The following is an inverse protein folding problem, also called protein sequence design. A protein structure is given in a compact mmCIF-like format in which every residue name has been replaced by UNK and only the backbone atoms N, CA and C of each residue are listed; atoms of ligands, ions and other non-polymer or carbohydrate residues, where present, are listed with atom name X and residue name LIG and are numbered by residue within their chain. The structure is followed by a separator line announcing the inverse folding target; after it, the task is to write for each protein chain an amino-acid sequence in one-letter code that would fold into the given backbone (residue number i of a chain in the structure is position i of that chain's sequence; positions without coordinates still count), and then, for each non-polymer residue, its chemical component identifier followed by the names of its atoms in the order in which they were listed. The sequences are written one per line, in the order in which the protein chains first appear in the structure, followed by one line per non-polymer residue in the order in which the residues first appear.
data_IF_594021252155
#
_entry.id   IF_594021252155
#
_cell.length_a   1.000
_cell.length_b   1.000
_cell.length_c   1.000
_cell.angle_alpha   90.00
_cell.angle_beta   90.00
_cell.angle_gamma   90.00
#
_symmetry.space_group_name_H-M   'P 1'
#
loop_
_entity.id
_entity.type
_entity.pdbx_description
1 polymer ?
#
# COMPACT_ATOMS: atom_id res chain seq x y z
N UNK A 1 20.69 56.68 14.78
CA UNK A 1 21.76 56.24 13.39
C UNK A 1 21.57 54.41 13.85
N UNK A 2 20.14 54.40 15.04
CA UNK A 2 20.07 52.75 15.03
C UNK A 2 18.69 51.88 14.16
N UNK A 3 18.45 52.80 13.51
CA UNK A 3 17.37 52.43 12.33
C UNK A 3 18.31 51.08 11.20
N UNK A 4 19.38 51.78 10.81
CA UNK A 4 19.92 50.88 9.31
C UNK A 4 19.99 49.56 9.97
N UNK A 5 20.49 49.22 11.25
CA UNK A 5 20.90 47.62 11.29
C UNK A 5 19.51 46.38 11.37
N UNK A 6 18.38 47.05 11.86
CA UNK A 6 17.25 46.36 12.00
C UNK A 6 16.70 46.24 10.32
N UNK A 7 16.25 46.93 9.64
CA UNK A 7 16.17 46.57 8.48
C UNK A 7 17.29 45.60 6.93
N UNK A 8 18.46 45.41 7.53
CA UNK A 8 19.31 44.61 7.03
C UNK A 8 18.87 43.26 7.45
N UNK A 9 19.05 43.05 8.75
CA UNK A 9 18.66 41.79 9.69
C UNK A 9 17.35 41.83 9.49
N UNK A 10 16.03 42.22 8.66
CA UNK A 10 14.95 41.75 8.39
C UNK A 10 15.25 41.13 6.83
N UNK A 11 15.95 42.08 6.22
CA UNK A 11 16.30 41.23 4.84
C UNK A 11 16.91 40.42 4.47
N UNK A 12 18.09 40.07 5.43
CA UNK A 12 18.36 38.66 5.35
C UNK A 12 18.05 37.51 5.86
N UNK A 13 16.63 37.93 6.53
CA UNK A 13 16.44 36.41 7.42
C UNK A 13 15.12 36.18 6.20
N UNK A 14 15.00 37.39 5.69
CA UNK A 14 13.69 36.79 4.85
C UNK A 14 14.73 36.58 3.28
N UNK A 15 15.53 36.70 3.13
CA UNK A 15 16.36 36.08 1.84
C UNK A 15 16.54 34.26 2.10
N UNK A 16 16.69 34.07 3.75
CA UNK A 16 17.24 33.31 3.77
C UNK A 16 16.08 31.98 4.26
N UNK A 17 14.79 32.14 4.40
CA UNK A 17 13.49 32.16 4.21
C UNK A 17 13.05 31.98 2.63
N UNK A 18 13.30 32.60 1.73
CA UNK A 18 13.14 32.10 0.52
C UNK A 18 13.64 31.13 0.34
N UNK A 19 14.96 31.36 0.28
CA UNK A 19 16.19 30.07 -0.33
C UNK A 19 15.71 28.71 0.28
N UNK A 20 15.63 28.76 1.30
CA UNK A 20 15.36 27.31 2.08
C UNK A 20 13.98 27.18 1.44
N UNK A 21 12.82 27.65 0.95
CA UNK A 21 11.71 27.27 -0.16
C UNK A 21 12.01 26.35 -1.52
N UNK A 22 13.16 27.16 -2.05
CA UNK A 22 13.63 26.90 -3.50
C UNK A 22 14.40 25.40 -3.30
N UNK A 23 14.76 25.24 -2.45
CA UNK A 23 16.26 23.88 -2.02
C UNK A 23 15.20 22.68 -1.20
N UNK A 24 13.74 22.71 -0.85
CA UNK A 24 13.07 21.61 -0.30
C UNK A 24 13.54 20.57 -1.21
N UNK A 25 13.67 19.44 -0.95
CA UNK A 25 14.03 18.17 -1.63
C UNK A 25 12.00 18.01 -1.88
N UNK A 26 11.81 17.74 -2.92
CA UNK A 26 10.10 17.32 -3.63
C UNK A 26 10.25 16.19 -2.45
N UNK A 27 9.46 16.57 -1.15
CA UNK A 27 8.71 14.54 -0.49
C UNK A 27 8.09 13.98 -1.47
N UNK A 28 8.53 13.14 -1.47
CA UNK A 28 7.98 12.04 -2.54
C UNK A 28 7.02 11.71 -1.46
N UNK A 29 5.48 12.00 -2.12
CA UNK A 29 4.29 12.01 -1.27
C UNK A 29 3.88 10.49 -1.69
N UNK A 30 3.36 9.80 -0.29
CA UNK A 30 2.59 8.68 -0.31
C UNK A 30 0.68 9.13 -1.34
N UNK A 31 0.92 8.19 -2.34
CA UNK A 31 -0.37 8.14 -2.86
C UNK A 31 -1.29 6.93 -2.56
N UNK A 32 -1.84 7.87 -2.22
CA UNK A 32 -3.56 6.72 -2.12
C UNK A 32 -4.05 6.05 -3.15
N UNK A 33 -4.21 4.51 -3.38
CA UNK A 33 -4.85 4.05 -4.11
C UNK A 33 -6.07 3.13 -3.75
N UNK A 34 -7.45 3.41 -4.48
CA UNK A 34 -8.64 3.09 -4.03
C UNK A 34 -9.00 1.66 -5.03
N UNK A 35 -8.90 0.50 -3.58
CA UNK A 35 -9.46 -0.68 -4.15
C UNK A 35 -11.29 -1.11 -3.96
N UNK A 36 -11.35 -1.50 -5.15
CA UNK A 36 -12.77 -1.98 -5.29
C UNK A 36 -12.84 -3.16 -5.97
N UNK A 37 -14.23 -3.36 -5.91
CA UNK A 37 -14.63 -4.83 -6.60
C UNK A 37 -14.06 -6.35 -6.33
N UNK A 38 -13.67 -6.44 -5.18
CA UNK A 38 -12.97 -7.23 -4.63
C UNK A 38 -13.53 -8.59 -4.90
N UNK A 39 -13.00 -9.72 -5.21
CA UNK A 39 -12.93 -11.20 -5.37
C UNK A 39 -12.14 -12.05 -4.99
N UNK A 40 -12.48 -13.02 -4.57
CA UNK A 40 -11.41 -14.04 -4.50
C UNK A 40 -11.79 -15.54 -5.07
N UNK A 41 -11.00 -15.74 -5.13
CA UNK A 41 -11.27 -17.16 -6.13
C UNK A 41 -9.66 -18.51 -5.44
N UNK A 42 -9.36 -19.67 -5.77
CA UNK A 42 -8.66 -20.58 -5.34
C UNK A 42 -7.26 -20.57 -6.42
N UNK A 43 -6.00 -20.64 -5.90
CA UNK A 43 -5.03 -20.54 -6.96
C UNK A 43 -5.09 -21.54 -7.92
N UNK A 44 -4.73 -21.59 -9.16
CA UNK A 44 -4.26 -22.92 -9.71
C UNK A 44 -3.21 -23.77 -9.07
N UNK A 45 -3.38 -24.77 -9.66
CA UNK A 45 -2.68 -25.93 -8.92
C UNK A 45 -1.12 -25.38 -9.10
N UNK A 46 -0.92 -24.89 -10.08
CA UNK A 46 0.90 -24.00 -9.71
C UNK A 46 1.59 -23.64 -9.03
N UNK A 47 0.65 -22.44 -8.47
CA UNK A 47 0.63 -21.60 -6.98
C UNK A 47 -0.13 -22.13 -6.07
N UNK A 48 -0.68 -23.05 -5.90
CA UNK A 48 -0.87 -23.70 -4.72
C UNK A 48 -0.12 -24.51 -4.27
N UNK A 49 1.54 -25.17 -4.80
CA UNK A 49 1.90 -25.90 -4.34
C UNK A 49 2.80 -25.41 -3.14
N UNK A 50 3.10 -26.70 -2.67
CA UNK A 50 4.39 -26.11 -1.24
C UNK A 50 3.97 -24.37 -0.48
N UNK A 51 2.45 -24.31 -0.62
CA UNK A 51 1.65 -23.26 0.10
C UNK A 51 2.12 -23.41 1.69
N UNK A 52 2.23 -22.09 2.72
CA UNK A 52 2.47 -22.55 4.04
C UNK A 52 2.39 -21.57 4.17
N UNK A 53 1.20 -21.23 5.28
CA UNK A 53 0.85 -20.55 6.37
C UNK A 53 1.71 -19.00 6.20
N UNK A 54 1.32 -17.89 6.63
CA UNK A 54 2.12 -16.53 6.45
C UNK A 54 2.25 -16.51 8.25
N UNK A 55 2.01 -17.10 8.87
CA UNK A 55 1.77 -17.33 10.52
C UNK A 55 3.20 -17.57 11.34
N UNK A 56 4.22 -18.22 10.65
CA UNK A 56 4.89 -18.95 10.77
C UNK A 56 4.94 -20.19 11.54
N UNK A 57 3.55 -20.68 11.39
CA UNK A 57 4.24 -22.16 11.64
C UNK A 57 4.01 -22.90 10.40
N UNK A 58 4.60 -24.14 10.17
CA UNK A 58 4.53 -25.31 8.93
C UNK A 58 2.95 -25.94 8.90
N UNK A 59 2.10 -25.53 8.96
CA UNK A 59 0.81 -25.74 9.06
C UNK A 59 0.82 -25.89 7.31
N UNK A 60 -0.54 -26.55 7.04
CA UNK A 60 -1.00 -26.29 5.37
C UNK A 60 -1.80 -25.05 5.12
N UNK A 61 -1.68 -24.99 4.22
CA UNK A 61 -2.69 -23.12 4.04
C UNK A 61 -2.86 -23.82 2.44
N UNK A 62 -4.21 -23.16 2.36
CA UNK A 62 -5.02 -22.86 1.23
C UNK A 62 -4.57 -21.61 0.21
N UNK A 63 -4.09 -21.14 -0.73
CA UNK A 63 -3.76 -20.19 -1.51
C UNK A 63 -5.49 -19.49 -2.05
N UNK A 64 -5.41 -18.65 -2.04
CA UNK A 64 -6.68 -17.76 -3.11
C UNK A 64 -5.68 -16.56 -3.74
N UNK A 65 -6.39 -16.16 -5.16
CA UNK A 65 -6.22 -15.32 -5.60
C UNK A 65 -7.28 -14.06 -5.68
N UNK A 66 -6.70 -13.13 -4.94
CA UNK A 66 -7.86 -11.70 -4.78
C UNK A 66 -7.11 -11.10 -5.80
N UNK A 67 -8.45 -10.66 -6.62
CA UNK A 67 -8.86 -9.94 -7.47
C UNK A 67 -9.62 -8.41 -7.51
N UNK A 68 -9.35 -7.54 -8.44
CA UNK A 68 -10.34 -6.22 -7.87
C UNK A 68 -9.71 -5.48 -9.09
N UNK A 69 -9.89 -3.90 -9.17
CA UNK A 69 -9.72 -3.07 -9.24
C UNK A 69 -8.87 -1.33 -8.72
N UNK A 70 -7.89 -1.22 -9.15
CA UNK A 70 -7.42 -0.25 -8.43
C UNK A 70 -7.27 1.29 -9.27
N UNK A 71 -7.57 2.28 -8.48
CA UNK A 71 -7.95 3.31 -9.04
C UNK A 71 -7.29 4.40 -8.15
N UNK A 72 -6.37 5.05 -9.39
CA UNK A 72 -5.26 5.90 -9.11
C UNK A 72 -5.41 7.13 -9.86
N UNK A 73 -5.83 8.00 -9.18
CA UNK A 73 -6.13 9.46 -8.96
C UNK A 73 -5.34 10.66 -9.17
N UNK A 74 -3.90 10.32 -9.00
CA UNK A 74 -2.59 11.01 -8.88
C UNK A 74 -2.46 11.38 -10.01
N UNK A 75 -2.58 10.94 -11.47
CA UNK A 75 -2.27 11.42 -12.92
C UNK A 75 -0.98 10.51 -13.38
N UNK A 76 -0.56 10.06 -11.97
CA UNK A 76 1.55 9.57 -12.23
C UNK A 76 1.39 8.10 -12.07
N UNK A 77 1.86 7.13 -12.65
CA UNK A 77 2.49 6.02 -12.51
C UNK A 77 2.63 5.69 -10.51
N UNK A 78 2.07 4.99 -10.09
CA UNK A 78 3.00 4.78 -8.81
C UNK A 78 3.09 3.33 -8.67
N UNK A 79 4.38 2.94 -8.21
CA UNK A 79 4.82 1.67 -7.91
C UNK A 79 5.21 1.23 -6.46
N UNK A 80 5.10 0.06 -6.65
CA UNK A 80 5.37 -0.96 -5.29
C UNK A 80 3.93 -0.49 -3.92
N UNK A 81 2.86 -0.30 -4.90
CA UNK A 81 1.52 0.16 -4.02
C UNK A 81 1.70 -1.26 -2.88
N UNK A 82 1.79 -0.96 -1.79
CA UNK A 82 1.44 -1.47 -0.47
C UNK A 82 -0.02 -2.05 -0.50
N UNK A 83 -0.48 -3.31 -0.24
CA UNK A 83 -2.15 -3.41 0.01
C UNK A 83 -2.30 -3.50 1.21
N UNK A 84 -2.84 -2.95 2.43
CA UNK A 84 -3.63 -3.29 3.60
C UNK A 84 -5.02 -3.87 3.69
N UNK A 85 -5.44 -4.46 4.23
CA UNK A 85 -6.64 -4.88 4.48
C UNK A 85 -6.66 -6.30 5.91
N UNK A 86 -7.96 -6.46 6.00
CA UNK A 86 -7.99 -7.37 7.15
C UNK A 86 -8.95 -8.77 6.24
N UNK A 87 -8.78 -9.85 6.81
CA UNK A 87 -9.56 -11.15 6.13
C UNK A 87 -10.19 -11.98 7.40
N UNK A 88 -11.28 -11.90 7.14
CA UNK A 88 -12.37 -12.41 7.98
C UNK A 88 -12.44 -13.77 7.54
N UNK A 89 -12.82 -14.90 8.60
CA UNK A 89 -13.75 -16.44 8.27
C UNK A 89 -14.91 -16.46 7.50
N UNK A 90 -16.01 -17.33 7.47
CA UNK A 90 -17.61 -17.28 7.91
C UNK A 90 -18.12 -17.34 9.35
N UNK A 91 -17.07 -17.25 10.44
CA UNK A 91 -17.27 -16.85 11.24
C UNK A 91 -17.08 -15.95 12.15
N UNK A 92 -16.41 -14.89 11.33
CA UNK A 92 -16.14 -13.43 11.20
C UNK A 92 -14.34 -13.41 12.83
N UNK A 93 -14.07 -14.48 12.39
CA UNK A 93 -12.67 -14.75 12.86
C UNK A 93 -11.79 -13.88 12.33
N UNK A 94 -10.40 -13.19 13.21
CA UNK A 94 -9.88 -12.05 11.98
C UNK A 94 -8.54 -13.17 11.57
N UNK A 95 -8.52 -13.70 10.31
CA UNK A 95 -7.51 -15.01 10.07
C UNK A 95 -5.71 -14.14 10.17
N UNK A 96 -5.87 -13.07 10.20
CA UNK A 96 -4.27 -12.30 10.33
C UNK A 96 -4.07 -11.38 11.32
N UNK A 97 -4.12 -11.80 12.32
CA UNK A 97 -4.12 -10.42 13.57
C UNK A 97 -3.47 -9.94 13.41
N UNK A 98 -2.08 -10.05 13.28
CA UNK A 98 -0.90 -9.12 13.36
C UNK A 98 -0.28 -8.59 12.10
N UNK A 99 -1.51 -8.63 11.51
CA UNK A 99 -0.73 -8.25 9.75
C UNK A 99 -1.47 -7.88 9.11
N UNK A 100 -1.36 -6.40 9.04
CA UNK A 100 -2.36 -5.75 7.95
C UNK A 100 -1.91 -5.58 6.32
N UNK A 101 -1.04 -5.77 6.34
CA UNK A 101 -0.21 -5.23 4.72
C UNK A 101 -0.20 -7.30 4.34
N UNK A 102 -0.84 -7.19 3.09
CA UNK A 102 -1.09 -8.59 2.56
C UNK A 102 -0.34 -8.56 1.46
N UNK A 103 0.39 -7.91 0.99
CA UNK A 103 1.37 -7.71 -0.66
C UNK A 103 1.10 -6.12 -1.26
N UNK A 104 1.90 -6.35 -2.17
CA UNK A 104 1.90 -5.08 -3.26
C UNK A 104 1.22 -5.26 -4.64
N UNK A 105 1.26 -4.45 -5.00
CA UNK A 105 0.64 -4.53 -6.64
C UNK A 105 2.37 -3.63 -7.40
N UNK A 106 3.25 -3.77 -8.04
CA UNK A 106 4.34 -3.45 -8.63
C UNK A 106 3.90 -2.34 -9.42
N UNK A 107 3.09 -1.96 -10.48
CA UNK A 107 2.76 -1.00 -10.91
C UNK A 107 1.23 -0.58 -11.44
N UNK A 108 1.01 0.22 -10.59
CA UNK A 108 -0.29 1.01 -11.19
C UNK A 108 -0.45 2.20 -11.70
N UNK A 109 -0.71 1.82 -12.83
CA UNK A 109 -1.03 3.07 -14.13
C UNK A 109 -1.89 4.37 -13.34
N UNK A 110 -2.56 5.45 -14.30
CA UNK A 110 -3.38 6.07 -13.91
C UNK A 110 -4.64 5.72 -14.34
N UNK A 111 -5.59 5.90 -13.63
CA UNK A 111 -7.16 5.78 -13.63
C UNK A 111 -7.46 4.16 -13.28
N UNK A 112 -8.11 3.94 -13.90
CA UNK A 112 -8.20 2.46 -13.00
C UNK A 112 -7.72 0.96 -13.82
N UNK A 113 -7.44 0.43 -12.84
CA UNK A 113 -6.54 -0.98 -13.84
C UNK A 113 -6.56 -1.82 -12.72
N UNK A 114 -6.88 -3.24 -13.47
CA UNK A 114 -6.95 -4.37 -12.62
C UNK A 114 -5.63 -5.07 -11.43
N UNK A 115 -6.25 -5.62 -10.42
CA UNK A 115 -4.99 -5.78 -9.55
C UNK A 115 -4.81 -7.59 -9.61
N UNK A 116 -3.94 -8.67 -8.92
CA UNK A 116 -4.33 -9.60 -8.53
C UNK A 116 -3.47 -9.57 -6.76
N UNK A 117 -3.62 -10.10 -6.25
CA UNK A 117 -2.83 -10.63 -5.09
C UNK A 117 -2.86 -11.19 -4.52
N UNK A 118 -2.01 -12.57 -4.62
CA UNK A 118 -1.63 -14.07 -3.58
C UNK A 118 -2.13 -13.85 -2.31
N UNK A 119 -3.02 -14.53 -1.76
CA UNK A 119 -2.79 -14.82 -0.38
C UNK A 119 -2.98 -15.91 0.07
N UNK A 120 -2.23 -16.33 1.27
CA UNK A 120 -2.20 -17.47 2.34
C UNK A 120 -2.98 -17.84 3.50
N UNK A 121 -3.99 -18.81 3.37
CA UNK A 121 -4.28 -19.02 4.72
C UNK A 121 -4.68 -20.35 5.53
N UNK A 122 -4.48 -20.49 6.60
CA UNK A 122 -4.14 -22.05 6.97
C UNK A 122 -5.99 -22.52 6.70
N UNK A 123 -5.42 -24.11 6.12
CA UNK A 123 -6.15 -25.21 5.52
C UNK A 123 -7.38 -24.98 6.45
N UNK A 124 -7.50 -25.03 7.68
CA UNK A 124 -8.86 -25.19 8.51
C UNK A 124 -10.00 -23.99 8.49
N UNK A 125 -9.57 -22.72 7.89
CA UNK A 125 -10.38 -21.33 7.32
C UNK A 125 -11.47 -21.62 7.14
N UNK A 126 -12.87 -21.78 7.69
CA UNK A 126 -13.93 -21.63 7.42
C UNK A 126 -14.63 -20.77 6.03
N UNK A 127 -15.15 -21.26 4.80
CA UNK A 127 -15.03 -20.23 3.96
C UNK A 127 -16.58 -19.90 3.81
N UNK A 128 -17.42 -18.89 3.22
CA UNK A 128 -16.77 -17.82 2.49
C UNK A 128 -15.80 -17.05 3.53
N UNK A 129 -14.44 -16.39 2.96
CA UNK A 129 -13.94 -15.63 3.21
C UNK A 129 -14.30 -13.94 3.29
N UNK A 130 -14.09 -13.51 4.23
CA UNK A 130 -14.65 -11.86 4.51
C UNK A 130 -13.14 -10.88 3.97
N UNK A 131 -13.30 -10.00 3.06
CA UNK A 131 -12.45 -9.21 3.01
C UNK A 131 -12.83 -7.52 3.22
N UNK A 132 -12.04 -7.23 3.84
CA UNK A 132 -12.46 -5.73 4.57
C UNK A 132 -11.84 -4.91 4.77
N UNK A 133 -11.66 -3.45 4.53
CA UNK A 133 -10.73 -2.03 5.01
C UNK A 133 -10.00 -2.14 3.68
N UNK A 134 -9.67 -2.76 2.49
CA UNK A 134 -8.60 -3.09 1.59
C UNK A 134 -8.61 -1.77 1.04
N UNK A 135 -6.89 -0.89 1.38
CA UNK A 135 -6.57 0.24 0.87
C UNK A 135 -5.01 -0.46 0.18
N UNK A 136 -4.67 0.19 -0.67
CA UNK A 136 -3.39 0.56 -1.22
C UNK A 136 -2.74 1.30 -1.35
N UNK A 137 -1.31 1.82 -1.26
CA UNK A 137 -0.51 3.16 -1.24
C UNK A 137 0.91 2.63 -1.63
N UNK A 138 1.01 3.95 -2.37
CA UNK A 138 2.98 3.68 -3.05
C UNK A 138 3.31 4.92 -3.01
N UNK A 139 4.40 5.21 -3.97
CA UNK A 139 4.90 5.85 -4.20
C UNK A 139 5.49 6.59 -5.55
N UNK A 140 5.58 7.19 -6.52
CA UNK A 140 5.90 8.23 -8.04
C UNK A 140 7.05 7.60 -8.77
N UNK A 141 7.77 7.45 -7.54
CA UNK A 141 8.97 6.58 -8.18
C UNK A 141 10.10 5.25 -7.16
N UNK A 142 10.79 5.01 -7.86
CA UNK A 142 11.24 4.03 -6.95
C UNK A 142 11.89 4.29 -5.47
N UNK A 143 11.41 3.49 -4.30
CA UNK A 143 12.05 3.52 -2.92
C UNK A 143 12.73 2.87 -3.07
N UNK A 144 14.47 3.23 -2.67
CA UNK A 144 15.97 2.72 -2.73
C UNK A 144 15.47 2.11 -1.10
N UNK A 145 15.19 0.43 -1.31
CA UNK A 145 15.13 -0.44 0.14
C UNK A 145 16.21 -1.30 0.34
#
# INVERSE_FOLDING_TARGET
MRFRGGLVTIAVSCLFLVVSWVFAPAALALIQIQLSDLSYHECPPELAEGTVSSGGSSSAANCFLVTGKAENNSGKMVVNADIFGRIYDANNNSIMENRTRLGSIDVVPPGVSDFELRITVPANQPTPLKLEQFKASGFTGKVRR
#
